data_IF_803652678927
#
_entry.id   IF_803652678927
#
_cell.length_a   1.000
_cell.length_b   1.000
_cell.length_c   1.000
_cell.angle_alpha   90.00
_cell.angle_beta   90.00
_cell.angle_gamma   90.00
#
_symmetry.space_group_name_H-M   'P 1'
#
loop_
_entity.id
_entity.type
_entity.pdbx_description
1 polymer ?
#
# COMPACT_ATOMS: atom_id res chain seq x y z
N UNK A 1 3.65 -1.89 -17.03
CA UNK A 1 3.73 -2.05 -15.33
C UNK A 1 4.97 -1.65 -15.22
N UNK A 2 4.82 -1.21 -13.54
CA UNK A 2 5.96 -1.53 -12.66
C UNK A 2 6.25 -3.17 -12.77
N UNK A 3 7.45 -3.78 -12.09
CA UNK A 3 8.18 -4.73 -12.15
C UNK A 3 9.05 -5.33 -10.88
N UNK A 4 8.17 -5.90 -10.46
CA UNK A 4 9.30 -6.73 -8.75
C UNK A 4 10.04 -7.54 -9.22
N UNK A 5 11.24 -7.27 -8.96
CA UNK A 5 12.29 -8.51 -9.61
C UNK A 5 12.63 -9.17 -7.87
N UNK A 6 12.31 -10.62 -7.78
CA UNK A 6 12.57 -11.51 -6.57
C UNK A 6 13.60 -11.99 -7.12
N UNK A 7 14.78 -11.49 -6.54
CA UNK A 7 16.08 -12.05 -6.48
C UNK A 7 16.27 -13.50 -5.82
N UNK A 8 15.72 -13.96 -5.20
CA UNK A 8 16.04 -15.21 -4.51
C UNK A 8 15.66 -16.40 -5.79
N UNK A 9 13.93 -15.93 -6.23
CA UNK A 9 13.17 -16.57 -6.58
C UNK A 9 13.49 -16.62 -8.61
N UNK A 10 14.26 -15.56 -8.98
CA UNK A 10 15.18 -15.47 -10.30
C UNK A 10 13.71 -15.13 -10.66
N UNK A 11 12.45 -14.24 -10.74
CA UNK A 11 11.37 -13.80 -11.24
C UNK A 11 11.10 -12.88 -11.26
N UNK A 12 10.72 -12.09 -12.53
CA UNK A 12 10.00 -10.46 -12.35
C UNK A 12 8.53 -10.61 -12.27
N UNK A 13 8.04 -10.21 -11.74
CA UNK A 13 6.67 -9.71 -11.90
C UNK A 13 5.77 -8.62 -12.01
N UNK A 14 5.06 -8.55 -12.55
CA UNK A 14 3.97 -7.11 -13.27
C UNK A 14 3.24 -6.89 -11.96
N UNK A 15 3.14 -5.72 -11.83
CA UNK A 15 2.33 -4.94 -10.98
C UNK A 15 1.95 -3.40 -10.95
N UNK A 16 0.28 -3.53 -11.07
CA UNK A 16 0.28 -2.05 -10.98
C UNK A 16 0.19 -1.11 -9.93
N UNK A 17 0.46 0.22 -10.20
CA UNK A 17 1.29 1.43 -9.08
C UNK A 17 0.28 1.38 -8.19
N UNK A 18 0.67 1.57 -6.91
CA UNK A 18 -0.05 1.57 -5.58
C UNK A 18 -0.45 -0.08 -4.86
N UNK A 19 -0.11 -1.32 -6.15
CA UNK A 19 -0.36 -2.75 -5.44
C UNK A 19 0.41 -2.81 -4.06
N UNK A 20 0.30 -3.20 -3.02
CA UNK A 20 0.93 -3.93 -2.42
C UNK A 20 1.70 -5.14 -2.14
N UNK A 21 3.14 -4.83 -2.03
CA UNK A 21 3.70 -5.76 -2.08
C UNK A 21 4.22 -7.20 -1.53
N UNK A 22 3.67 -7.66 -0.63
CA UNK A 22 2.87 -8.91 0.04
C UNK A 22 1.98 -9.83 -0.70
N UNK A 23 0.67 -8.21 -1.25
CA UNK A 23 -0.29 -9.21 -1.74
C UNK A 23 0.55 -9.93 -3.13
N UNK A 24 0.94 -9.00 -3.87
CA UNK A 24 1.50 -9.49 -5.41
C UNK A 24 2.43 -10.68 -5.30
N UNK A 25 3.46 -10.28 -4.07
CA UNK A 25 4.49 -12.14 -3.79
C UNK A 25 3.42 -12.97 -3.81
N UNK A 26 2.36 -12.83 -2.71
CA UNK A 26 1.66 -14.17 -2.21
C UNK A 26 0.74 -14.68 -3.23
N UNK A 27 0.14 -13.81 -4.60
CA UNK A 27 -0.52 -14.25 -5.45
C UNK A 27 0.10 -14.55 -6.48
N UNK A 28 1.31 -14.34 -6.84
CA UNK A 28 2.47 -15.16 -7.36
C UNK A 28 2.73 -16.02 -7.17
N UNK A 29 2.58 -16.65 -5.50
CA UNK A 29 3.24 -18.06 -5.24
C UNK A 29 4.75 -17.69 -4.80
N UNK A 30 5.17 -16.63 -4.55
CA UNK A 30 6.07 -15.87 -4.18
C UNK A 30 6.38 -16.44 -2.66
N UNK A 31 7.25 -16.97 -2.00
CA UNK A 31 7.29 -17.35 -0.38
C UNK A 31 8.14 -15.92 0.45
N UNK A 32 7.35 -15.50 0.89
CA UNK A 32 7.59 -14.16 1.87
C UNK A 32 8.49 -15.11 3.14
N UNK A 33 7.61 -15.99 3.67
CA UNK A 33 7.76 -16.56 4.96
C UNK A 33 8.51 -17.67 5.19
N UNK A 34 9.74 -17.76 6.18
CA UNK A 34 9.76 -19.12 6.35
C UNK A 34 9.20 -19.72 7.62
N UNK A 35 9.47 -20.97 7.69
CA UNK A 35 8.45 -22.03 8.26
C UNK A 35 7.96 -21.32 9.54
N UNK A 36 8.43 -20.89 10.56
CA UNK A 36 7.69 -20.16 11.51
C UNK A 36 6.47 -18.83 10.95
N UNK A 37 7.13 -18.43 10.47
CA UNK A 37 6.77 -16.78 9.26
C UNK A 37 5.21 -17.68 8.43
N UNK A 38 5.13 -19.17 7.98
CA UNK A 38 4.01 -19.46 7.60
C UNK A 38 2.74 -19.31 8.66
N UNK A 39 3.15 -20.47 9.89
CA UNK A 39 2.52 -20.39 10.67
C UNK A 39 1.79 -19.36 11.38
N UNK A 40 2.79 -18.17 11.74
CA UNK A 40 2.52 -17.09 12.98
C UNK A 40 2.66 -15.92 12.03
N UNK A 41 2.37 -15.64 10.75
CA UNK A 41 2.46 -14.28 10.36
C UNK A 41 0.85 -13.51 10.80
N UNK A 42 0.81 -12.15 10.80
CA UNK A 42 -0.28 -11.52 11.31
C UNK A 42 -1.25 -11.18 9.87
N UNK A 43 -1.20 -12.04 8.87
CA UNK A 43 -2.19 -11.31 7.35
C UNK A 43 -1.65 -10.03 6.99
N UNK A 44 -0.98 -9.86 7.04
CA UNK A 44 -0.73 -8.11 6.98
C UNK A 44 -1.05 -6.87 7.36
N UNK A 45 -1.60 -7.07 8.78
CA UNK A 45 -1.94 -5.95 9.24
C UNK A 45 -0.22 -5.53 10.32
N UNK A 46 0.31 -5.56 10.11
CA UNK A 46 1.71 -4.63 10.45
C UNK A 46 2.22 -5.32 12.02
N UNK A 47 1.53 -6.05 12.59
CA UNK A 47 1.87 -6.31 13.72
C UNK A 47 2.63 -7.69 13.98
N UNK A 48 3.15 -7.95 12.97
CA UNK A 48 4.28 -8.74 12.94
C UNK A 48 5.38 -8.21 12.41
N UNK A 49 6.57 -8.75 12.49
CA UNK A 49 7.97 -8.73 11.24
C UNK A 49 8.20 -9.71 10.48
N UNK A 50 7.46 -10.74 10.03
CA UNK A 50 7.41 -11.89 9.72
C UNK A 50 7.50 -11.47 7.70
N UNK A 51 7.52 -10.67 7.51
CA UNK A 51 7.10 -10.50 5.94
C UNK A 51 8.37 -9.38 5.50
N UNK A 52 9.34 -9.34 6.24
CA UNK A 52 10.38 -8.56 5.88
C UNK A 52 10.98 -8.74 4.72
N UNK A 53 11.41 -7.76 3.95
CA UNK A 53 12.23 -7.97 2.48
C UNK A 53 14.00 -7.07 2.80
N UNK A 54 14.41 -6.94 1.86
CA UNK A 54 15.53 -6.51 1.61
C UNK A 54 14.73 -5.66 0.42
N UNK A 55 15.00 -4.36 0.29
CA UNK A 55 15.31 -3.55 -1.02
C UNK A 55 16.39 -3.21 -1.71
N UNK A 56 16.72 -3.58 -2.90
CA UNK A 56 18.16 -3.42 -3.33
C UNK A 56 18.13 -2.22 -4.77
N UNK A 57 19.43 -1.68 -4.99
CA UNK A 57 19.09 -0.83 -6.43
C UNK A 57 19.11 0.94 -5.54
N UNK A 58 19.08 1.89 -6.34
CA UNK A 58 19.65 3.46 -6.18
C UNK A 58 17.83 3.95 -6.03
N UNK A 59 17.42 3.02 -7.27
CA UNK A 59 15.50 3.56 -7.00
C UNK A 59 14.55 3.29 -5.85
N UNK A 60 15.48 2.06 -4.51
CA UNK A 60 14.65 1.84 -3.52
C UNK A 60 14.08 3.07 -2.94
N UNK A 61 14.37 3.94 -3.03
CA UNK A 61 13.65 4.52 -2.03
C UNK A 61 12.61 5.96 -2.81
N UNK A 62 12.48 5.77 -4.28
CA UNK A 62 11.17 5.84 -4.98
C UNK A 62 10.00 4.75 -5.36
N UNK A 63 10.91 3.97 -5.40
CA UNK A 63 9.82 2.81 -6.17
C UNK A 63 8.93 2.22 -5.08
N UNK A 64 9.03 2.07 -4.08
CA UNK A 64 7.90 1.91 -2.78
C UNK A 64 7.70 3.72 -2.55
N UNK A 65 6.33 3.51 -1.96
CA UNK A 65 6.01 3.83 -0.72
C UNK A 65 6.14 4.16 0.40
N UNK A 66 6.21 5.50 0.95
CA UNK A 66 7.17 6.12 2.07
C UNK A 66 6.89 4.90 3.41
N UNK A 67 8.17 4.77 4.05
CA UNK A 67 7.60 3.99 5.35
C UNK A 67 6.78 4.53 6.14
N UNK A 68 6.03 3.65 6.83
CA UNK A 68 4.89 3.64 7.86
C UNK A 68 5.45 3.97 9.09
N UNK A 69 4.97 4.56 10.16
CA UNK A 69 5.30 4.59 11.63
C UNK A 69 5.49 3.27 11.98
N UNK A 70 4.78 1.82 11.80
CA UNK A 70 4.23 0.70 11.84
C UNK A 70 6.08 0.38 11.22
N UNK A 71 6.42 0.31 10.64
CA UNK A 71 7.79 -0.07 9.88
C UNK A 71 8.78 0.71 10.65
N UNK A 72 8.84 2.21 10.95
CA UNK A 72 10.06 2.68 11.76
C UNK A 72 9.97 2.01 13.04
N UNK A 73 8.88 1.41 13.70
CA UNK A 73 9.10 1.45 15.17
C UNK A 73 9.58 -0.37 15.28
N UNK A 74 8.77 -1.09 14.23
CA UNK A 74 9.09 -2.68 13.92
C UNK A 74 10.39 -3.29 13.55
N UNK A 75 11.35 -2.32 12.76
CA UNK A 75 12.40 -2.53 12.08
C UNK A 75 13.72 -1.29 12.64
N UNK A 76 13.34 -0.87 14.04
CA UNK A 76 14.50 0.15 14.24
C UNK A 76 15.73 -0.14 14.62
N UNK A 77 15.76 -1.64 14.88
CA UNK A 77 16.99 -2.38 14.81
C UNK A 77 17.57 -3.04 13.62
N UNK A 78 16.69 -2.89 12.39
CA UNK A 78 17.34 -3.80 11.47
C UNK A 78 17.95 -2.87 10.46
N UNK A 79 18.47 -3.42 8.97
CA UNK A 79 19.11 -2.53 8.22
C UNK A 79 17.92 -1.48 7.67
N UNK A 80 18.50 -0.46 7.16
CA UNK A 80 17.53 0.90 6.98
C UNK A 80 16.90 -0.34 5.10
N UNK A 81 17.36 -0.73 4.59
CA UNK A 81 17.21 -1.13 3.44
C UNK A 81 15.94 -2.14 3.51
N UNK A 82 15.24 -2.75 4.68
CA UNK A 82 14.41 -3.49 5.12
C UNK A 82 13.29 -3.07 5.19
N UNK A 83 12.34 -3.38 4.15
CA UNK A 83 10.98 -3.10 4.28
C UNK A 83 9.83 -4.21 4.78
N UNK A 84 8.94 -4.05 5.33
CA UNK A 84 7.79 -4.86 5.41
C UNK A 84 7.46 -4.73 4.43
N UNK A 85 6.70 -6.09 3.76
CA UNK A 85 5.97 -5.94 2.64
C UNK A 85 4.87 -5.72 2.26
N UNK A 86 4.31 -6.01 3.87
CA UNK A 86 2.34 -5.59 3.93
C UNK A 86 2.36 -4.41 4.02
N UNK A 87 3.63 -3.74 4.57
CA UNK A 87 3.38 -2.11 4.25
C UNK A 87 3.69 -1.23 3.33
N UNK A 88 4.34 -2.44 2.31
CA UNK A 88 4.94 -0.96 1.63
C UNK A 88 4.19 -1.20 -0.12
N UNK A 89 3.67 -0.01 -0.57
CA UNK A 89 3.19 -0.17 -2.02
C UNK A 89 3.75 -0.02 -2.71
N UNK A 90 4.16 -0.58 -4.00
CA UNK A 90 4.58 -0.47 -5.50
C UNK A 90 4.49 0.46 -5.78
N UNK A 91 5.14 1.66 -6.35
CA UNK A 91 4.84 2.91 -7.03
C UNK A 91 5.83 2.88 -8.43
N UNK A 92 7.16 2.13 -8.34
CA UNK A 92 7.85 2.34 -9.75
C UNK A 92 8.17 0.59 -9.49
N UNK A 93 9.27 -0.23 -10.26
CA UNK A 93 10.05 -1.14 -10.88
C UNK A 93 10.56 -0.98 -9.49
N UNK A 94 10.89 -2.27 -9.03
CA UNK A 94 12.15 -2.42 -7.58
C UNK A 94 12.63 -4.00 -7.54
N UNK A 95 13.58 -4.29 -7.64
CA UNK A 95 14.65 -5.61 -7.04
C UNK A 95 14.34 -5.64 -5.36
N UNK A 96 14.04 -6.79 -5.18
CA UNK A 96 13.60 -6.84 -4.21
C UNK A 96 14.19 -8.79 -3.76
N UNK A 97 14.85 -8.34 -2.76
CA UNK A 97 15.83 -9.67 -2.05
C UNK A 97 14.56 -10.51 -0.96
N UNK A 98 13.91 -11.59 -1.05
CA UNK A 98 12.99 -12.12 0.34
C UNK A 98 14.02 -13.00 0.62
N UNK A 99 13.99 -13.14 2.08
CA UNK A 99 14.00 -14.13 3.60
C UNK A 99 15.40 -13.31 3.28
N UNK A 100 15.60 -12.30 3.92
CA UNK A 100 17.25 -11.31 4.05
C UNK A 100 18.14 -12.14 5.14
N UNK A 101 17.41 -12.74 5.71
CA UNK A 101 18.16 -13.66 6.75
C UNK A 101 18.57 -15.00 6.84
N UNK A 102 18.36 -15.40 5.68
CA UNK A 102 18.61 -16.99 5.17
C UNK A 102 19.95 -16.43 4.00
N UNK A 103 21.14 -16.92 4.38
CA UNK A 103 22.01 -16.64 3.93
C UNK A 103 21.73 -17.69 1.71
N UNK A 104 22.03 -17.35 0.75
CA UNK A 104 22.26 -18.32 0.07
C UNK A 104 23.81 -18.02 -0.97
N UNK A 105 24.26 -19.83 -1.59
CA UNK A 105 25.97 -19.44 -1.84
C UNK A 105 25.93 -18.08 -3.11
N UNK A 106 25.06 -17.90 -3.83
CA UNK A 106 25.53 -16.81 -4.96
C UNK A 106 24.85 -15.64 -4.78
N UNK A 107 24.33 -15.03 -3.27
CA UNK A 107 23.35 -14.58 -3.13
C UNK A 107 23.84 -13.19 -3.64
N UNK A 108 25.37 -12.73 -3.46
CA UNK A 108 25.78 -11.58 -3.77
C UNK A 108 25.93 -11.08 -5.58
N UNK A 109 26.13 -12.47 -6.08
CA UNK A 109 26.22 -12.42 -7.35
C UNK A 109 24.66 -12.60 -8.16
N UNK A 110 23.72 -12.69 -7.49
CA UNK A 110 22.43 -12.58 -8.09
C UNK A 110 21.46 -11.00 -7.86
N UNK A 111 22.14 -11.11 -6.80
CA UNK A 111 21.57 -9.09 -6.77
C UNK A 111 22.68 -8.53 -7.68
N UNK A 112 23.87 -8.42 -7.59
CA UNK A 112 24.53 -7.74 -8.19
C UNK A 112 24.01 -7.80 -10.11
N UNK A 113 24.00 -9.19 -10.32
CA UNK A 113 23.09 -9.26 -11.88
C UNK A 113 21.68 -9.01 -11.67
N UNK A 114 20.80 -8.67 -11.16
CA UNK A 114 19.22 -8.34 -11.29
C UNK A 114 19.37 -6.62 -10.78
N UNK A 115 20.75 -5.85 -10.39
CA UNK A 115 20.72 -4.59 -10.33
C UNK A 115 21.66 -4.07 -11.70
N UNK A 116 22.10 -4.98 -12.10
CA UNK A 116 22.33 -4.67 -13.95
C UNK A 116 21.28 -4.70 -14.56
N UNK A 117 20.51 -5.74 -15.21
CA UNK A 117 19.26 -5.66 -15.64
C UNK A 117 18.72 -4.63 -15.36
N UNK A 118 18.02 -4.13 -16.27
CA UNK A 118 17.07 -2.96 -16.47
C UNK A 118 15.92 -3.57 -16.28
N UNK A 119 15.25 -2.42 -15.32
CA UNK A 119 13.67 -2.98 -15.38
C UNK A 119 13.11 -1.85 -16.01
N UNK A 120 11.60 -2.44 -16.73
CA UNK A 120 11.20 -0.98 -17.11
C UNK A 120 10.57 -0.05 -15.91
N UNK A 121 10.85 1.25 -16.30
CA UNK A 121 10.12 2.16 -15.35
C UNK A 121 8.79 1.94 -15.18
N UNK A 122 8.10 1.65 -15.38
CA UNK A 122 6.61 1.55 -16.02
C UNK A 122 5.62 2.27 -16.40
N UNK A 123 4.47 2.68 -16.52
CA UNK A 123 3.33 2.99 -16.80
C UNK A 123 3.63 3.95 -15.92
N UNK A 124 3.00 5.26 -15.74
CA UNK A 124 3.14 6.16 -14.68
C UNK A 124 1.50 6.23 -13.80
N UNK A 125 0.60 5.81 -14.79
CA UNK A 125 -0.94 5.84 -14.63
C UNK A 125 -2.03 4.61 -14.62
N UNK A 126 -2.88 4.81 -13.40
CA UNK A 126 -3.89 3.58 -13.73
C UNK A 126 -4.47 3.62 -15.17
N UNK A 127 -5.07 2.71 -15.87
CA UNK A 127 -5.88 2.59 -16.86
C UNK A 127 -7.10 3.24 -17.06
N UNK A 128 -7.45 4.42 -17.20
CA UNK A 128 -8.35 5.06 -17.58
C UNK A 128 -9.65 4.08 -18.10
N UNK A 129 -10.88 4.24 -17.61
CA UNK A 129 -11.64 3.52 -18.27
C UNK A 129 -12.27 4.19 -19.33
N UNK A 130 -11.87 4.01 -20.67
CA UNK A 130 -12.59 4.25 -22.00
C UNK A 130 -13.50 4.83 -21.52
N UNK A 131 -14.36 6.55 -22.12
CA UNK A 131 -15.13 7.31 -21.70
C UNK A 131 -15.46 7.82 -20.68
N UNK A 132 -14.21 8.24 -19.85
CA UNK A 132 -14.75 9.57 -19.12
C UNK A 132 -14.25 10.90 -19.26
N UNK A 133 -13.98 11.25 -20.68
CA UNK A 133 -13.76 12.77 -21.48
C UNK A 133 -15.26 13.06 -21.83
N UNK A 134 -16.08 13.11 -21.24
CA UNK A 134 -17.42 13.64 -22.39
C UNK A 134 -18.71 14.20 -21.49
N UNK A 135 -18.27 14.97 -20.42
CA UNK A 135 -19.59 15.83 -19.35
C UNK A 135 -18.88 17.04 -18.40
N UNK A 136 -18.62 17.77 -19.64
CA UNK A 136 -18.62 19.06 -18.88
C UNK A 136 -18.70 20.28 -20.26
N UNK A 137 -19.96 20.23 -20.69
CA UNK A 137 -20.18 21.58 -21.09
C UNK A 137 -22.26 21.05 -21.51
N UNK A 138 -22.92 21.72 -20.01
CA UNK A 138 -23.93 23.04 -20.76
C UNK A 138 -24.43 23.15 -19.40
N UNK A 139 -24.17 24.61 -19.37
CA UNK A 139 -25.54 25.13 -18.27
C UNK A 139 -26.19 26.17 -18.82
N UNK A 140 -27.29 26.33 -17.87
CA UNK A 140 -28.32 27.68 -18.70
C UNK A 140 -29.81 27.15 -19.40
N UNK A 141 -30.98 27.49 -18.35
CA UNK A 141 -31.44 28.16 -17.84
C UNK A 141 -32.60 27.55 -17.33
N UNK A 142 -33.39 28.14 -15.92
CA UNK A 142 -33.99 28.67 -15.24
C UNK A 142 -36.01 28.50 -15.76
N UNK A 143 -36.59 28.05 -14.64
CA UNK A 143 -37.43 28.32 -14.53
C UNK A 143 -38.68 28.55 -12.98
N UNK A 144 -39.04 30.03 -13.10
CA UNK A 144 -38.98 30.57 -11.71
C UNK A 144 -40.63 29.56 -11.39
N UNK A 145 -40.88 29.83 -9.95
CA UNK A 145 -41.89 30.08 -9.40
C UNK A 145 -41.74 31.03 -7.98
N UNK A 146 -41.81 31.64 -7.46
CA UNK A 146 -42.22 31.95 -5.81
C UNK A 146 -43.80 31.86 -5.25
N UNK A 147 -43.60 31.98 -4.23
CA UNK A 147 -44.58 31.70 -2.81
C UNK A 147 -43.89 31.86 -1.49
N UNK A 148 -44.05 33.49 -1.27
CA UNK A 148 -43.87 34.41 -0.13
C UNK A 148 -43.64 33.45 1.44
N UNK A 149 -42.93 34.06 1.89
CA UNK A 149 -42.33 34.00 3.93
C UNK A 149 -43.90 34.71 4.47
N UNK A 150 -43.47 34.13 5.46
CA UNK A 150 -44.02 34.80 6.59
C UNK A 150 -43.79 33.96 7.97
N UNK A 151 -43.33 34.73 8.84
CA UNK A 151 -41.91 34.78 10.11
C UNK A 151 -42.79 34.39 11.56
N UNK A 152 -41.95 34.58 12.35
CA UNK A 152 -42.02 34.52 13.75
C UNK A 152 -42.48 32.89 15.11
N UNK A 153 -40.83 33.45 15.27
CA UNK A 153 -40.18 33.26 16.87
C UNK A 153 -41.89 32.58 17.98
N UNK A 154 -41.69 31.55 18.76
CA UNK A 154 -42.45 32.00 19.97
C UNK A 154 -41.27 30.47 20.74
N UNK A 155 -41.03 30.90 21.82
CA UNK A 155 -40.28 29.85 22.90
C UNK A 155 -41.12 29.10 23.57
N UNK A 156 -39.73 28.43 23.84
CA UNK A 156 -40.06 27.54 25.69
C UNK A 156 -40.97 26.42 25.58
N UNK A 157 -40.18 24.71 25.89
CA UNK A 157 -40.22 24.54 27.07
C UNK A 157 -39.33 23.39 27.69
N UNK A 158 -37.87 23.35 28.37
CA UNK A 158 -37.83 22.86 29.25
C UNK A 158 -38.51 21.43 29.60
N UNK A 159 -38.22 20.38 30.17
CA UNK A 159 -36.80 19.70 30.74
C UNK A 159 -37.57 18.09 30.41
N UNK A 160 -36.46 17.18 31.15
CA UNK A 160 -35.06 16.88 31.29
C UNK A 160 -34.67 15.90 30.96
N UNK A 161 -33.45 15.32 30.96
CA UNK A 161 -32.55 13.78 30.90
C UNK A 161 -32.78 12.99 31.95
N UNK A 162 -32.71 11.86 31.82
CA UNK A 162 -32.94 10.92 32.75
C UNK A 162 -31.53 9.68 32.68
N UNK A 163 -30.63 9.86 33.69
CA UNK A 163 -29.05 9.33 34.12
C UNK A 163 -29.10 7.41 33.75
N UNK A 164 -28.11 7.72 33.72
CA UNK A 164 -27.56 5.92 33.88
C UNK A 164 -27.40 5.45 35.09
N UNK A 165 -27.56 3.70 34.78
CA UNK A 165 -27.54 3.02 35.61
C UNK A 165 -26.59 2.07 35.89
N UNK A 166 -25.79 2.28 37.08
CA UNK A 166 -24.74 1.56 37.53
C UNK A 166 -24.91 0.80 38.58
N UNK A 167 -25.16 -0.24 38.28
CA UNK A 167 -24.81 -1.93 39.58
C UNK A 167 -24.47 -2.74 39.83
N UNK A 168 -23.11 -2.41 40.04
CA UNK A 168 -22.64 -3.79 41.15
C UNK A 168 -21.63 -4.91 40.14
#
# INVERSE_FOLDING_TARGET
MPVIRFVREGRDVECYPGENLREVALREGIQLYGLKGQLGNCGGCGQCITCFVKVEGDSSEQALSRRTAVEDVKLKRRPEEWRLACQALVEQSVVVLTKPQTSMADQQRRVAAALQAPLPSGPVEWPRPVGADDDEEDAVEEGDAEGSADAEMDSEKASPPATPGDDR
#
